data_IF_666027893018
#
_entry.id   IF_666027893018
#
_cell.length_a   1.000
_cell.length_b   1.000
_cell.length_c   1.000
_cell.angle_alpha   90.00
_cell.angle_beta   90.00
_cell.angle_gamma   90.00
#
_symmetry.space_group_name_H-M   'P 1'
#
loop_
_entity.id
_entity.type
_entity.pdbx_description
1 polymer ?
#
# COMPACT_ATOMS: atom_id res chain seq x y z
N UNK A 1 21.51 15.63 4.41
CA UNK A 1 22.02 13.74 3.56
C UNK A 1 23.07 14.07 2.48
N UNK A 2 23.72 13.35 2.49
CA UNK A 2 24.91 12.61 1.30
C UNK A 2 24.46 12.05 0.73
N UNK A 3 24.67 12.04 -0.54
CA UNK A 3 24.03 10.93 -1.78
C UNK A 3 24.51 9.59 -1.83
N UNK A 4 26.22 9.15 -1.27
CA UNK A 4 27.35 8.68 -1.03
C UNK A 4 26.50 7.60 -0.16
N UNK A 5 25.71 7.48 0.55
CA UNK A 5 25.08 6.27 1.20
C UNK A 5 24.11 5.92 0.60
N UNK A 6 23.17 6.15 -0.68
CA UNK A 6 22.45 5.66 -0.92
C UNK A 6 22.44 4.60 -1.92
N UNK A 7 22.60 3.56 -1.66
CA UNK A 7 23.20 2.42 -2.36
C UNK A 7 21.80 1.76 -3.44
N UNK A 8 20.86 1.80 -2.78
CA UNK A 8 19.58 1.30 -4.27
C UNK A 8 19.42 2.54 -5.24
N UNK A 9 19.99 4.10 -4.88
CA UNK A 9 19.76 4.42 -6.39
C UNK A 9 21.41 4.50 -7.10
N UNK A 10 22.23 4.42 -6.45
CA UNK A 10 23.61 4.71 -7.62
C UNK A 10 24.13 3.55 -7.62
N UNK A 11 24.44 2.25 -6.47
CA UNK A 11 24.70 1.26 -6.98
C UNK A 11 24.28 0.03 -6.96
N UNK A 12 22.33 -0.36 -6.70
CA UNK A 12 21.26 -1.04 -7.05
C UNK A 12 20.67 -0.39 -8.45
N UNK A 13 19.62 -1.60 -8.98
CA UNK A 13 18.98 -1.55 -9.96
C UNK A 13 17.60 -0.29 -9.89
N UNK A 14 17.95 0.23 -9.14
CA UNK A 14 15.99 1.47 -8.42
C UNK A 14 17.20 2.54 -8.89
N UNK A 15 17.65 2.85 -9.46
CA UNK A 15 18.22 4.39 -10.06
C UNK A 15 16.91 5.21 -10.85
N UNK A 16 16.44 6.16 -10.59
CA UNK A 16 14.99 6.47 -10.72
C UNK A 16 14.08 5.62 -10.15
N UNK A 17 14.04 4.47 -10.07
CA UNK A 17 13.11 3.46 -9.05
C UNK A 17 13.13 3.78 -7.72
N UNK A 18 13.21 4.36 -6.72
CA UNK A 18 12.85 4.38 -5.43
C UNK A 18 11.33 4.65 -5.12
N UNK A 19 11.01 5.04 -5.57
CA UNK A 19 9.69 5.35 -5.72
C UNK A 19 8.40 4.01 -5.98
N UNK A 20 9.24 3.11 -6.49
CA UNK A 20 8.56 1.68 -6.53
C UNK A 20 8.08 0.94 -5.30
N UNK A 21 8.74 1.49 -4.14
CA UNK A 21 8.34 1.26 -3.15
C UNK A 21 6.71 1.57 -2.33
N UNK A 22 6.69 3.02 -2.38
CA UNK A 22 5.47 3.67 -2.18
C UNK A 22 4.64 3.44 -3.45
N UNK A 23 4.60 2.81 -4.62
CA UNK A 23 4.10 2.90 -5.71
C UNK A 23 3.65 1.60 -5.88
N UNK A 24 4.24 0.73 -4.66
CA UNK A 24 3.73 -1.50 -4.49
C UNK A 24 3.14 -1.18 -3.35
N UNK A 25 3.01 -0.18 -2.62
CA UNK A 25 2.46 0.19 -1.14
C UNK A 25 1.28 0.51 -1.23
N UNK A 26 0.60 1.30 -2.02
CA UNK A 26 -0.52 1.26 -2.26
C UNK A 26 -1.15 0.04 -2.74
N UNK A 27 -0.69 -0.69 -3.64
CA UNK A 27 -1.05 -1.78 -4.21
C UNK A 27 -1.18 -2.77 -3.09
N UNK A 28 -0.36 -3.05 -2.46
CA UNK A 28 -0.54 -3.99 -0.78
C UNK A 28 -1.57 -3.35 0.12
N UNK A 29 -1.29 -1.89 0.44
CA UNK A 29 -2.54 -1.64 1.05
C UNK A 29 -3.86 -2.34 0.64
N UNK A 30 -4.30 -1.83 -0.02
CA UNK A 30 -5.71 -1.92 -1.08
C UNK A 30 -6.17 -3.93 -0.98
N UNK A 31 -5.11 -4.20 -1.45
CA UNK A 31 -4.50 -5.96 -1.41
C UNK A 31 -5.05 -6.54 -0.44
N UNK A 32 -4.96 -5.89 1.41
CA UNK A 32 -4.94 -6.42 2.54
C UNK A 32 -6.53 -5.88 2.55
N UNK A 33 -7.12 -4.81 2.19
CA UNK A 33 -8.48 -4.26 2.13
C UNK A 33 -9.63 -5.29 1.23
N UNK A 34 -9.03 -5.90 0.63
CA UNK A 34 -9.80 -6.86 -0.70
C UNK A 34 -9.63 -8.20 0.20
N UNK A 35 -8.89 -8.58 0.77
CA UNK A 35 -8.89 -9.72 2.18
C UNK A 35 -9.71 -9.47 2.95
N UNK A 36 -9.74 -8.42 3.86
CA UNK A 36 -10.95 -8.23 4.43
C UNK A 36 -12.27 -8.01 4.48
N UNK A 37 -12.19 -8.14 2.93
CA UNK A 37 -13.72 -8.26 2.90
C UNK A 37 -14.29 -9.03 1.91
N UNK A 38 -13.90 -10.56 1.52
CA UNK A 38 -13.54 -11.20 1.40
C UNK A 38 -13.70 -12.78 2.35
N UNK A 39 -13.74 -12.47 3.71
CA UNK A 39 -13.89 -12.88 5.07
C UNK A 39 -11.72 -12.88 5.27
N UNK A 40 -11.37 -12.66 4.90
CA UNK A 40 -9.39 -12.54 5.43
C UNK A 40 -9.17 -13.74 5.28
N UNK A 41 -8.14 -14.60 6.28
CA UNK A 41 -7.44 -15.71 5.32
C UNK A 41 -8.05 -16.92 5.45
N UNK A 42 -9.01 -16.52 4.33
CA UNK A 42 -9.41 -18.25 3.60
C UNK A 42 -8.46 -18.56 2.75
N UNK A 43 -8.40 -20.19 2.48
CA UNK A 43 -7.79 -20.84 1.16
C UNK A 43 -7.93 -20.26 0.29
N UNK A 44 -9.19 -20.11 -0.07
CA UNK A 44 -9.75 -20.07 -1.14
C UNK A 44 -9.51 -18.75 -1.99
N UNK A 45 -9.25 -17.38 -0.71
CA UNK A 45 -8.65 -16.31 -1.34
C UNK A 45 -7.67 -16.36 -1.91
N UNK A 46 -6.45 -16.98 -1.27
CA UNK A 46 -4.97 -17.30 -1.54
C UNK A 46 -4.47 -18.29 -2.99
N UNK A 47 -5.71 -18.80 -3.04
CA UNK A 47 -5.70 -19.85 -4.15
C UNK A 47 -5.98 -19.03 -5.53
N UNK A 48 -6.91 -17.84 -5.39
CA UNK A 48 -7.29 -16.53 -6.09
C UNK A 48 -6.20 -15.91 -6.79
N UNK A 49 -5.11 -15.44 -5.38
CA UNK A 49 -4.47 -14.39 -5.34
C UNK A 49 -3.50 -14.91 -6.02
N UNK A 50 -3.25 -16.42 -5.68
CA UNK A 50 -1.49 -17.02 -6.23
C UNK A 50 -2.17 -16.91 -7.99
N UNK A 51 -3.12 -17.78 -8.14
CA UNK A 51 -3.96 -18.02 -9.68
C UNK A 51 -3.66 -16.85 -10.52
N UNK A 52 -4.07 -15.73 -9.82
CA UNK A 52 -4.27 -14.28 -10.48
C UNK A 52 -3.24 -13.52 -11.05
N UNK A 53 -2.39 -13.20 -10.10
CA UNK A 53 -1.21 -12.45 -9.28
C UNK A 53 0.02 -13.42 -9.21
N UNK A 54 0.58 -13.29 -8.12
CA UNK A 54 1.67 -14.44 -7.97
C UNK A 54 2.10 -15.25 -9.40
N UNK A 55 1.45 -16.36 -9.17
CA UNK A 55 1.89 -16.87 -10.93
C UNK A 55 2.02 -16.45 -11.89
N UNK A 56 1.86 -15.33 -12.40
CA UNK A 56 2.22 -14.89 -13.86
C UNK A 56 3.22 -14.21 -13.96
N UNK A 57 3.91 -13.44 -12.63
CA UNK A 57 5.69 -13.21 -12.79
C UNK A 57 5.34 -11.83 -13.87
N UNK A 58 6.25 -11.56 -14.83
CA UNK A 58 6.50 -10.79 -15.84
C UNK A 58 5.41 -10.81 -17.43
N UNK A 59 4.50 -12.41 -17.31
CA UNK A 59 3.91 -12.37 -18.50
C UNK A 59 2.95 -11.32 -18.75
N UNK A 60 2.25 -10.57 -17.87
CA UNK A 60 1.46 -9.93 -18.31
C UNK A 60 1.33 -8.17 -17.29
N UNK A 61 0.82 -7.34 -18.06
CA UNK A 61 1.08 -5.88 -17.25
C UNK A 61 0.27 -6.13 -15.96
N UNK A 62 1.22 -5.42 -14.38
CA UNK A 62 1.28 -5.94 -13.75
C UNK A 62 0.08 -4.66 -13.01
N UNK A 63 -0.59 -3.76 -13.48
CA UNK A 63 -1.83 -2.92 -13.32
C UNK A 63 -2.98 -3.35 -13.86
N UNK A 64 -3.09 -4.31 -15.34
CA UNK A 64 -4.12 -5.11 -15.24
C UNK A 64 -4.14 -6.50 -14.51
N UNK A 65 -3.22 -7.02 -14.31
CA UNK A 65 -3.08 -8.66 -13.44
C UNK A 65 -3.73 -8.49 -11.80
N UNK A 66 -3.33 -6.62 -11.49
CA UNK A 66 -4.07 -6.31 -10.52
C UNK A 66 -5.57 -5.75 -10.62
N UNK A 67 -5.83 -5.07 -11.66
CA UNK A 67 -7.27 -4.87 -11.79
C UNK A 67 -8.20 -6.46 -12.01
N UNK A 68 -7.77 -6.98 -12.85
CA UNK A 68 -8.56 -8.28 -12.51
C UNK A 68 -8.79 -9.07 -11.18
N UNK A 69 -7.85 -8.94 -9.87
CA UNK A 69 -8.01 -9.80 -8.99
C UNK A 69 -8.43 -9.31 -8.22
N UNK A 70 -8.40 -7.66 -8.08
CA UNK A 70 -9.09 -6.74 -6.91
C UNK A 70 -10.75 -6.44 -7.96
N UNK A 71 -10.74 -6.27 -9.35
CA UNK A 71 -12.49 -6.27 -9.90
C UNK A 71 -12.45 -4.75 -10.20
N UNK A 72 -10.94 -3.96 -10.30
CA UNK A 72 -11.24 -2.48 -9.99
C UNK A 72 -10.15 -1.79 -10.02
N UNK A 73 -9.65 -0.55 -10.23
CA UNK A 73 -8.26 0.01 -9.98
C UNK A 73 -8.08 0.60 -8.89
N UNK A 74 -6.79 0.17 -8.38
CA UNK A 74 -5.81 0.38 -7.26
C UNK A 74 -6.36 2.30 -6.94
N UNK A 75 -6.93 2.47 -5.69
CA UNK A 75 -7.05 3.63 -4.91
C UNK A 75 -5.86 4.31 -4.07
N UNK A 76 -6.02 5.40 -3.74
CA UNK A 76 -4.90 5.57 -2.78
C UNK A 76 -5.44 5.61 -1.66
N UNK A 77 -6.25 5.81 -0.69
CA UNK A 77 -6.82 6.35 0.21
C UNK A 77 -6.93 4.46 1.23
N UNK A 78 -6.29 3.49 1.07
CA UNK A 78 -6.04 2.46 2.14
C UNK A 78 -4.73 2.91 2.70
N UNK A 79 -3.93 2.91 1.75
CA UNK A 79 -2.20 3.82 1.89
C UNK A 79 -2.20 4.93 2.88
N UNK A 80 -3.26 6.05 2.61
CA UNK A 80 -3.05 7.13 3.52
C UNK A 80 -3.18 6.69 4.67
N UNK A 81 -4.93 5.94 4.78
CA UNK A 81 -5.41 5.84 6.46
C UNK A 81 -4.00 4.92 7.09
N UNK A 82 -3.30 4.08 6.33
CA UNK A 82 -2.38 2.96 6.86
C UNK A 82 -1.36 4.09 7.26
N UNK A 83 -0.93 5.59 6.55
CA UNK A 83 0.12 6.06 7.11
C UNK A 83 -0.42 7.59 7.85
N UNK A 84 -1.73 7.43 8.11
CA UNK A 84 -2.15 8.40 9.00
C UNK A 84 -1.74 10.22 8.34
N UNK A 85 -2.29 9.92 6.94
CA UNK A 85 -2.24 10.67 6.11
C UNK A 85 -3.79 11.05 5.34
N UNK A 86 -5.02 10.65 6.33
CA UNK A 86 -6.33 10.67 5.50
C UNK A 86 -6.88 11.83 6.49
N UNK A 87 -6.60 13.16 6.88
CA UNK A 87 -6.53 14.13 7.98
C UNK A 87 -5.71 15.08 7.40
N UNK A 88 -6.07 16.26 6.90
CA UNK A 88 -5.33 17.51 6.99
C UNK A 88 -4.32 17.89 7.98
N UNK A 89 -3.07 18.41 7.53
CA UNK A 89 -2.10 18.23 8.72
C UNK A 89 -2.28 19.42 9.66
N UNK A 90 -2.79 19.17 11.03
CA UNK A 90 -3.33 20.20 12.05
C UNK A 90 -4.40 19.81 12.70
N UNK A 91 -5.23 18.84 12.12
CA UNK A 91 -6.83 18.72 12.87
C UNK A 91 -6.68 17.91 14.17
N UNK A 92 -5.86 17.54 14.67
CA UNK A 92 -5.64 16.57 15.91
C UNK A 92 -4.93 16.83 16.76
N UNK A 93 -4.51 18.36 17.48
CA UNK A 93 -3.55 18.61 18.22
C UNK A 93 -4.56 20.11 19.09
N UNK A 94 -5.30 19.95 19.07
CA UNK A 94 -6.59 20.68 19.88
C UNK A 94 -7.48 20.19 21.02
N UNK A 95 -7.52 19.27 21.54
CA UNK A 95 -8.26 18.55 22.59
C UNK A 95 -7.73 17.57 23.15
N UNK A 96 -7.01 18.19 24.08
CA UNK A 96 -6.32 18.15 25.77
C UNK A 96 -6.31 18.96 26.37
N UNK A 97 -7.42 19.57 26.52
CA UNK A 97 -7.79 20.16 28.24
C UNK A 97 -9.15 20.12 28.55
N UNK A 98 -9.39 19.55 29.93
CA UNK A 98 -9.78 19.45 30.87
C UNK A 98 -9.80 18.25 31.69
N UNK A 99 -9.44 18.12 33.13
CA UNK A 99 -9.63 17.56 34.68
C UNK A 99 -10.33 18.51 35.21
N UNK A 100 -10.49 17.75 36.30
CA UNK A 100 -12.24 18.21 36.79
C UNK A 100 -12.27 19.16 37.81
N UNK A 101 -13.07 20.06 38.24
CA UNK A 101 -13.84 20.22 39.32
C UNK A 101 -13.07 20.15 40.70
N UNK A 102 -13.01 21.09 41.42
CA UNK A 102 -13.09 21.23 42.93
C UNK A 102 -14.88 22.43 43.09
#
# INVERSE_FOLDING_TARGET
>A
YRSFYFSHAFAGGYSAGYYSYLWSEVLDADTVEWFKQHGGLKRENGDRFRAMLLSRGGSADALGLFKNFVGRDPYIEPLLKRRGLDHAPGADDTKTEAPPTK
#
